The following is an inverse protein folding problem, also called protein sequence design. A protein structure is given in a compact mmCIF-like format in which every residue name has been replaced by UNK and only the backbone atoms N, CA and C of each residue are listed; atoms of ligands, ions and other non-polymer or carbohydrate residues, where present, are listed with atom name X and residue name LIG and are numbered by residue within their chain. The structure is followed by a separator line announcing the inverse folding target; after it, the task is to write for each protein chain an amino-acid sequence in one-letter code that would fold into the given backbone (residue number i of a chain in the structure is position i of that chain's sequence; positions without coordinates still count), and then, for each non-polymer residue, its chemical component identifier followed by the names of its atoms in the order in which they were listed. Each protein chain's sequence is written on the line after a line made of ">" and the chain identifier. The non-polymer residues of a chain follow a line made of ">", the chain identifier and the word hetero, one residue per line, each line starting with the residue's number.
data_IF_034210766344
#
_entry.id   IF_034210766344
#
_cell.length_a   1.000
_cell.length_b   1.000
_cell.length_c   1.000
_cell.angle_alpha   90.00
_cell.angle_beta   90.00
_cell.angle_gamma   90.00
#
_symmetry.space_group_name_H-M   'P 1'
#
loop_
_entity.id
_entity.type
_entity.pdbx_description
1 polymer ?
#
# COMPACT_ATOMS: atom_id res chain seq x y z
N UNK A 1 11.52 -20.94 41.91
CA UNK A 1 12.30 -20.42 40.67
C UNK A 1 11.50 -21.12 39.83
N UNK A 2 10.49 -20.94 39.24
CA UNK A 2 10.02 -22.21 38.33
C UNK A 2 8.95 -21.20 37.35
N UNK A 3 8.58 -20.20 37.73
CA UNK A 3 7.57 -19.47 36.96
C UNK A 3 7.56 -18.11 36.26
N UNK A 4 8.84 -17.70 36.37
CA UNK A 4 9.66 -16.42 35.59
C UNK A 4 10.00 -17.06 33.95
N UNK A 5 10.25 -18.55 33.92
CA UNK A 5 10.70 -19.21 32.33
C UNK A 5 9.76 -18.94 31.72
N UNK A 6 8.51 -19.62 32.14
CA UNK A 6 7.52 -19.58 31.55
C UNK A 6 7.10 -18.34 30.58
N UNK A 7 6.98 -17.59 31.48
CA UNK A 7 6.41 -16.23 31.16
C UNK A 7 7.54 -15.15 30.03
N UNK A 8 9.05 -15.31 30.04
CA UNK A 8 9.71 -15.32 28.87
C UNK A 8 9.51 -16.14 27.62
N UNK A 9 8.83 -17.40 27.66
CA UNK A 9 8.88 -17.95 26.42
C UNK A 9 7.46 -17.78 26.00
N UNK A 10 6.42 -17.44 26.41
CA UNK A 10 5.20 -16.75 25.81
C UNK A 10 5.29 -15.24 25.54
N UNK A 11 6.07 -14.76 25.80
CA UNK A 11 6.56 -12.80 25.12
C UNK A 11 7.17 -13.01 24.07
N UNK A 12 7.71 -13.86 23.87
CA UNK A 12 8.80 -14.05 22.26
C UNK A 12 7.54 -14.33 21.60
N UNK A 13 6.92 -15.42 21.70
CA UNK A 13 6.03 -15.98 20.33
C UNK A 13 5.49 -15.42 20.25
N UNK A 14 4.98 -13.76 20.81
CA UNK A 14 3.98 -12.77 19.67
C UNK A 14 4.71 -11.42 19.31
N UNK A 15 6.08 -11.76 18.96
CA UNK A 15 7.03 -10.50 18.55
C UNK A 15 7.18 -11.46 16.84
N UNK A 16 6.98 -12.13 16.28
CA UNK A 16 6.53 -13.28 15.41
C UNK A 16 5.90 -12.89 14.29
N UNK A 17 4.21 -11.98 14.89
CA UNK A 17 3.64 -11.88 13.66
C UNK A 17 3.73 -10.58 13.54
N UNK A 18 4.26 -9.89 13.02
CA UNK A 18 4.51 -9.29 11.76
C UNK A 18 3.54 -9.45 11.01
N UNK A 19 2.51 -8.87 10.85
CA UNK A 19 2.20 -9.44 9.65
C UNK A 19 2.66 -8.20 8.56
N UNK A 20 3.80 -9.22 7.76
CA UNK A 20 3.85 -9.17 6.36
C UNK A 20 2.91 -8.80 5.45
N UNK A 21 2.62 -7.28 5.28
CA UNK A 21 1.86 -6.21 4.54
C UNK A 21 2.54 -7.44 3.18
N UNK A 22 1.10 -7.73 2.38
CA UNK A 22 1.44 -8.94 1.46
C UNK A 22 2.26 -7.91 -0.07
N UNK A 23 3.45 -7.31 -0.30
CA UNK A 23 3.85 -6.24 -0.76
C UNK A 23 3.17 -6.62 -2.45
N UNK A 24 2.93 -5.42 -3.55
CA UNK A 24 2.74 -6.20 -4.38
C UNK A 24 3.83 -6.99 -5.43
N UNK A 25 3.98 -7.70 -6.29
CA UNK A 25 4.36 -8.36 -6.93
C UNK A 25 5.03 -7.52 -7.77
N UNK A 26 6.38 -6.78 -7.74
CA UNK A 26 7.23 -6.35 -9.04
C UNK A 26 6.59 -6.01 -10.51
N UNK A 27 6.03 -7.13 -10.93
CA UNK A 27 5.57 -7.28 -12.44
C UNK A 27 3.94 -6.38 -12.06
N UNK A 28 3.23 -6.43 -10.86
CA UNK A 28 2.01 -5.54 -10.81
C UNK A 28 2.45 -4.02 -10.94
N UNK A 29 3.11 -4.23 -9.81
CA UNK A 29 3.72 -2.67 -9.76
C UNK A 29 4.53 -1.61 -10.84
N UNK A 30 5.12 -2.75 -11.86
CA UNK A 30 5.56 -2.49 -13.09
C UNK A 30 4.30 -2.09 -14.54
N UNK A 31 3.43 -2.90 -13.96
CA UNK A 31 2.58 -3.03 -14.73
C UNK A 31 1.44 -1.48 -14.72
N UNK A 32 0.73 -1.48 -13.65
CA UNK A 32 0.30 -0.12 -13.09
C UNK A 32 0.95 1.20 -13.60
N UNK A 33 2.45 1.56 -13.39
CA UNK A 33 3.23 2.28 -13.34
C UNK A 33 3.24 2.92 -15.07
N UNK A 34 3.55 1.31 -15.91
CA UNK A 34 3.03 2.04 -17.34
C UNK A 34 1.79 2.45 -17.77
N UNK A 35 0.95 1.51 -17.00
CA UNK A 35 -0.26 1.77 -17.43
C UNK A 35 -0.99 3.11 -17.37
N UNK A 36 -0.72 3.72 -15.56
CA UNK A 36 -0.53 5.00 -15.58
C UNK A 36 0.30 6.29 -16.26
N UNK A 37 1.57 6.00 -16.16
CA UNK A 37 2.02 6.72 -17.56
C UNK A 37 1.25 6.56 -18.84
N UNK A 38 1.36 5.75 -19.68
CA UNK A 38 1.18 5.83 -21.30
C UNK A 38 -0.63 6.50 -20.92
N UNK A 39 -1.39 5.98 -20.48
CA UNK A 39 -2.91 6.24 -20.13
C UNK A 39 -2.86 8.67 -19.80
N UNK A 40 -1.07 9.07 -19.60
CA UNK A 40 -0.99 10.56 -19.65
C UNK A 40 -0.54 10.81 -18.31
N UNK A 41 -0.86 10.06 -16.65
CA UNK A 41 -0.42 9.85 -15.59
C UNK A 41 0.71 10.63 -15.30
N UNK A 42 0.80 11.95 -14.57
CA UNK A 42 2.35 12.33 -13.93
C UNK A 42 2.78 11.45 -13.15
N UNK A 43 3.97 10.85 -13.77
CA UNK A 43 4.64 9.87 -12.94
C UNK A 43 4.75 10.06 -11.16
N UNK A 44 5.22 11.02 -10.69
CA UNK A 44 4.70 11.49 -9.50
C UNK A 44 3.22 11.29 -9.24
N UNK A 45 2.23 11.60 -9.83
CA UNK A 45 1.07 11.08 -9.35
C UNK A 45 0.44 9.74 -8.95
N UNK A 46 1.48 9.02 -10.42
CA UNK A 46 1.06 7.69 -10.55
C UNK A 46 1.72 6.87 -9.78
N UNK A 47 2.75 6.99 -8.78
CA UNK A 47 3.92 6.62 -7.64
C UNK A 47 2.91 6.99 -6.46
N UNK A 48 2.35 8.12 -6.27
CA UNK A 48 1.66 8.24 -4.99
C UNK A 48 0.28 6.92 -4.91
N UNK A 49 -0.32 6.97 -6.08
CA UNK A 49 -1.58 6.40 -6.17
C UNK A 49 -1.43 4.86 -5.78
N UNK A 50 -0.26 4.14 -6.41
CA UNK A 50 0.41 3.11 -6.28
C UNK A 50 0.73 2.64 -5.11
N UNK A 51 1.32 3.86 -4.06
CA UNK A 51 1.79 3.75 -2.91
C UNK A 51 0.29 3.88 -1.99
N UNK A 52 -0.64 4.34 -2.13
CA UNK A 52 -1.92 3.92 -1.59
C UNK A 52 -2.72 3.20 -1.50
N UNK A 53 -2.51 2.54 -2.88
CA UNK A 53 -3.36 0.92 -3.07
C UNK A 53 -2.32 0.28 -2.32
N UNK A 54 -1.08 -0.17 -2.40
CA UNK A 54 -0.51 -1.12 -1.45
C UNK A 54 0.00 -1.40 -0.08
N UNK A 55 -1.01 0.36 0.42
CA UNK A 55 -0.90 0.67 1.99
C UNK A 55 -2.53 -0.09 2.26
N UNK A 56 -3.46 0.15 1.37
CA UNK A 56 -4.88 -0.26 1.50
C UNK A 56 -5.37 -1.79 0.88
N UNK A 57 -5.40 -1.86 0.09
CA UNK A 57 -5.66 -2.70 -0.89
C UNK A 57 -4.43 -4.04 -0.91
N UNK A 58 -4.83 -5.39 -0.53
CA UNK A 58 -4.15 -6.14 -0.59
C UNK A 58 -4.06 -7.13 -2.20
N UNK A 59 -3.36 -7.69 -1.82
CA UNK A 59 -3.13 -8.24 -3.46
C UNK A 59 -4.72 -9.01 -3.64
N UNK A 60 -5.29 -9.90 -2.68
CA UNK A 60 -6.09 -10.39 -2.99
C UNK A 60 -7.56 -9.54 -2.89
N UNK A 61 -7.52 -8.60 -2.82
CA UNK A 61 -8.96 -7.34 -3.08
C UNK A 61 -8.30 -7.16 -4.41
N UNK A 62 -7.05 -6.94 -4.45
CA UNK A 62 -6.75 -6.52 -6.22
C UNK A 62 -7.17 -7.62 -7.10
N UNK A 63 -7.23 -8.80 -7.07
CA UNK A 63 -7.42 -9.39 -7.90
C UNK A 63 -8.62 -9.74 -8.04
N UNK A 64 -9.62 -9.66 -6.92
CA UNK A 64 -11.25 -9.44 -6.49
C UNK A 64 -11.92 -8.06 -7.25
N UNK A 65 -11.23 -7.15 -7.26
CA UNK A 65 -11.06 -5.96 -7.46
C UNK A 65 -12.24 -5.36 -6.40
N UNK A 66 -12.12 -6.08 -5.30
CA UNK A 66 -12.69 -5.53 -4.06
C UNK A 66 -12.42 -4.34 -3.61
N UNK A 67 -12.26 -2.85 -4.48
CA UNK A 67 -12.36 -2.12 -4.01
C UNK A 67 -13.37 -1.07 -4.81
N UNK A 68 -13.71 0.55 -4.09
CA UNK A 68 -14.65 1.20 -5.19
C UNK A 68 -13.77 2.52 -6.08
N UNK A 69 -14.16 2.74 -6.73
CA UNK A 69 -13.49 3.82 -8.12
C UNK A 69 -13.62 5.00 -7.30
N UNK A 70 -14.68 4.84 -6.41
CA UNK A 70 -14.62 6.26 -5.85
C UNK A 70 -13.40 6.68 -4.97
N UNK A 71 -12.85 5.70 -4.36
CA UNK A 71 -11.65 5.25 -3.60
C UNK A 71 -10.39 5.74 -4.05
N UNK A 72 -10.38 5.25 -5.46
CA UNK A 72 -9.25 5.81 -6.32
C UNK A 72 -9.04 7.11 -6.71
N UNK A 73 -10.49 7.13 -7.22
CA UNK A 73 -10.67 8.91 -7.51
C UNK A 73 -10.16 9.64 -6.19
N UNK A 74 -10.34 8.90 -5.34
CA UNK A 74 -9.91 9.78 -4.33
C UNK A 74 -8.71 10.04 -3.77
N UNK A 75 -8.05 9.16 -3.88
CA UNK A 75 -6.58 8.79 -3.61
C UNK A 75 -5.56 9.82 -4.91
N UNK A 76 -6.31 9.98 -6.39
CA UNK A 76 -5.63 10.54 -7.28
C UNK A 76 -6.08 12.31 -7.09
N UNK A 77 -7.06 12.33 -6.67
CA UNK A 77 -7.26 13.92 -6.16
C UNK A 77 -6.17 14.34 -5.09
N UNK A 78 -5.89 13.61 -4.31
CA UNK A 78 -5.13 13.75 -3.12
C UNK A 78 -3.72 13.64 -3.27
N UNK A 79 -3.45 13.09 -4.25
CA UNK A 79 -1.88 12.75 -5.01
C UNK A 79 -1.61 13.92 -5.60
N UNK A 80 -2.71 14.25 -6.72
CA UNK A 80 -2.43 15.30 -7.36
C UNK A 80 -2.25 16.95 -6.81
N UNK A 81 -2.92 16.85 -5.22
CA UNK A 81 -2.84 18.34 -4.61
C UNK A 81 -1.79 18.42 -3.96
N UNK A 82 -1.39 17.24 -3.65
CA UNK A 82 0.15 16.89 -2.69
C UNK A 82 1.33 17.44 -3.87
N UNK A 83 1.03 17.56 -4.99
CA UNK A 83 2.10 17.84 -5.80
C UNK A 83 2.25 19.33 -6.34
N UNK A 84 1.00 20.19 -5.93
CA UNK A 84 0.56 21.09 -6.52
C UNK A 84 1.51 22.47 -5.64
N UNK A 85 2.72 23.14 -6.15
CA UNK A 85 2.92 24.33 -5.68
C UNK A 85 2.42 24.77 -4.78
N UNK A 86 3.22 25.04 -3.16
CA UNK A 86 2.50 26.02 -2.79
C UNK A 86 1.81 27.49 -3.64
N UNK A 87 0.85 27.72 -3.22
CA UNK A 87 -0.16 29.37 -4.02
C UNK A 87 1.38 29.89 -3.32
N UNK A 88 1.84 31.06 -4.14
CA UNK A 88 2.62 32.51 -3.69
C UNK A 88 2.03 33.47 -3.70
#
# INVERSE_FOLDING_TARGET
>A
MTRIAFLAVFVLALLTSIASAEVYPQEVRDAFMTECTESGGPAPVCTCVLLKMEQNITMEQLEKQDFTEETIVGWTTECMSSLAPPAE
#
